data_IF_761521043410
#
_entry.id   IF_761521043410
#
_cell.length_a   1.000
_cell.length_b   1.000
_cell.length_c   1.000
_cell.angle_alpha   90.00
_cell.angle_beta   90.00
_cell.angle_gamma   90.00
#
_symmetry.space_group_name_H-M   'P 1'
#
loop_
_entity.id
_entity.type
_entity.pdbx_description
1 polymer ?
#
# COMPACT_ATOMS: atom_id res chain seq x y z
N UNK A 1 -8.22 -0.62 7.20
CA UNK A 1 -9.56 -0.29 6.33
C UNK A 1 -10.13 -1.31 5.93
N UNK A 2 -9.73 -2.16 5.76
CA UNK A 2 -10.75 -3.56 5.85
C UNK A 2 -11.53 -4.11 6.59
N UNK A 3 -10.76 -4.00 7.81
CA UNK A 3 -11.23 -3.84 9.28
C UNK A 3 -12.81 -2.93 9.18
N UNK A 4 -12.76 -1.73 8.39
CA UNK A 4 -13.72 -0.81 8.49
C UNK A 4 -14.66 -0.94 7.55
N UNK A 5 -14.78 -1.61 6.71
CA UNK A 5 -15.58 -2.35 5.80
C UNK A 5 -15.44 -2.16 4.45
N UNK A 6 -14.26 -1.74 4.01
CA UNK A 6 -13.59 -1.34 2.86
C UNK A 6 -12.85 -2.11 2.41
N UNK A 7 -13.48 -2.10 0.86
CA UNK A 7 -12.82 -3.12 -0.14
C UNK A 7 -11.06 -2.79 -0.30
N UNK A 8 -10.48 -3.78 -0.11
CA UNK A 8 -8.78 -3.28 -0.24
C UNK A 8 -8.25 -4.28 -1.16
N UNK A 9 -8.18 -4.44 -2.57
CA UNK A 9 -7.31 -5.68 -2.97
C UNK A 9 -6.12 -5.42 -3.38
N UNK A 10 -4.89 -5.59 -2.02
CA UNK A 10 -3.57 -4.76 -2.00
C UNK A 10 -2.68 -5.71 -3.21
N UNK A 11 -2.51 -5.24 -4.48
CA UNK A 11 -1.76 -5.68 -5.64
C UNK A 11 -0.21 -5.01 -5.32
N UNK A 12 0.76 -5.85 -4.54
CA UNK A 12 2.18 -5.72 -4.83
C UNK A 12 2.85 -6.17 -5.27
N UNK A 13 4.18 -5.31 -5.91
CA UNK A 13 5.80 -6.11 -6.35
C UNK A 13 6.40 -6.88 -5.36
N UNK A 14 7.10 -7.49 -5.75
CA UNK A 14 8.40 -8.02 -4.62
C UNK A 14 9.80 -6.61 -5.09
N UNK A 15 10.86 -6.93 -4.43
CA UNK A 15 11.53 -5.97 -4.22
C UNK A 15 12.29 -5.70 -5.90
N UNK A 16 12.37 -4.25 -5.71
CA UNK A 16 13.07 -3.83 -7.24
C UNK A 16 14.76 -3.36 -6.77
N UNK A 17 14.24 -1.70 -5.98
CA UNK A 17 15.55 -1.33 -5.77
C UNK A 17 15.64 -0.98 -3.89
N UNK A 18 14.56 -1.57 -3.14
CA UNK A 18 14.44 -1.98 -1.64
C UNK A 18 14.94 -2.82 -1.04
N UNK A 19 14.49 -2.82 0.12
CA UNK A 19 15.19 -4.77 0.96
C UNK A 19 14.29 -5.48 0.63
N UNK A 20 13.03 -5.04 0.40
CA UNK A 20 11.98 -5.72 0.66
C UNK A 20 10.36 -5.21 -0.14
N UNK A 21 9.92 -6.07 -0.79
CA UNK A 21 8.56 -5.72 -1.35
C UNK A 21 7.59 -5.67 -0.31
N UNK A 22 6.15 -5.65 -0.53
CA UNK A 22 5.13 -6.12 0.25
C UNK A 22 4.95 -7.76 0.25
N UNK A 23 5.14 -8.16 -1.09
CA UNK A 23 5.01 -9.47 -0.95
C UNK A 23 5.82 -10.30 -0.53
N UNK A 24 7.22 -10.06 -0.55
CA UNK A 24 8.23 -10.70 -0.08
C UNK A 24 7.97 -10.61 1.79
N UNK A 25 7.85 -9.89 1.79
CA UNK A 25 6.93 -9.71 3.41
C UNK A 25 6.03 -10.51 3.80
N UNK A 26 4.97 -10.57 3.28
CA UNK A 26 3.71 -11.21 3.13
C UNK A 26 4.21 -13.36 3.04
N UNK A 27 4.89 -13.26 2.20
CA UNK A 27 5.69 -14.45 1.43
C UNK A 27 6.09 -15.19 2.92
N UNK A 28 6.56 -14.30 3.46
CA UNK A 28 7.24 -15.01 4.86
C UNK A 28 6.56 -16.04 5.90
N UNK A 29 4.89 -15.54 5.80
CA UNK A 29 4.05 -16.29 6.55
C UNK A 29 2.58 -16.69 6.13
N UNK A 30 2.45 -16.34 4.10
CA UNK A 30 1.39 -16.76 3.67
C UNK A 30 1.77 -17.11 1.76
N UNK A 31 0.72 -17.80 1.55
CA UNK A 31 1.21 -17.76 0.20
C UNK A 31 0.46 -16.33 -0.69
N UNK A 32 1.70 -15.51 -1.97
CA UNK A 32 1.33 -15.19 -2.37
C UNK A 32 1.04 -14.94 -3.74
N UNK A 33 0.99 -16.29 -3.99
CA UNK A 33 0.46 -16.35 -5.45
C UNK A 33 -1.07 -17.13 -5.76
N UNK A 34 -1.35 -16.34 -6.65
CA UNK A 34 -3.12 -16.97 -6.59
C UNK A 34 -3.75 -16.75 -8.11
N UNK A 35 -4.32 -17.68 -8.36
CA UNK A 35 -5.44 -17.42 -9.55
C UNK A 35 -6.09 -16.20 -9.65
N UNK A 36 -7.01 -15.74 -10.70
CA UNK A 36 -7.93 -14.56 -10.61
C UNK A 36 -9.35 -14.73 -9.20
N UNK A 37 -9.50 -16.66 -9.80
CA UNK A 37 -10.68 -17.52 -9.29
C UNK A 37 -10.46 -17.44 -7.53
N UNK A 38 -9.07 -17.82 -7.00
CA UNK A 38 -8.74 -17.59 -5.65
C UNK A 38 -9.05 -15.86 -5.13
N UNK A 39 -8.47 -14.82 -5.88
CA UNK A 39 -8.46 -14.31 -5.70
C UNK A 39 -9.74 -13.33 -5.41
N UNK A 40 -10.88 -13.66 -5.65
CA UNK A 40 -12.14 -13.46 -5.67
C UNK A 40 -12.62 -13.84 -4.79
N UNK A 41 -12.84 -15.00 -4.57
CA UNK A 41 -12.60 -16.11 -3.36
C UNK A 41 -12.67 -15.07 -2.00
N UNK A 42 -11.33 -14.98 -1.90
CA UNK A 42 -10.19 -14.51 -0.54
C UNK A 42 -11.14 -13.05 -0.42
N UNK A 43 -11.48 -11.93 -1.53
CA UNK A 43 -11.77 -10.54 -1.15
C UNK A 43 -13.31 -10.92 -0.98
N UNK A 44 -14.21 -11.73 -1.52
CA UNK A 44 -14.94 -11.96 -1.01
C UNK A 44 -15.68 -12.21 0.55
N UNK A 45 -14.48 -13.01 0.63
CA UNK A 45 -14.54 -13.39 2.29
C UNK A 45 -14.18 -12.40 3.50
N UNK A 46 -13.23 -11.88 3.04
CA UNK A 46 -12.26 -10.86 3.89
C UNK A 46 -12.42 -9.56 3.57
N UNK A 47 -12.68 -8.81 2.29
CA UNK A 47 -12.69 -7.49 2.02
C UNK A 47 -11.61 -7.01 1.43
N UNK A 48 -10.25 -8.54 1.59
CA UNK A 48 -9.47 -7.53 1.58
C UNK A 48 -8.40 -8.85 0.97
N UNK A 49 -6.95 -8.53 -0.13
CA UNK A 49 -5.89 -9.52 -0.05
C UNK A 49 -4.81 -8.67 -0.35
N UNK A 50 -3.66 -9.84 -0.18
CA UNK A 50 -1.86 -9.35 -0.46
C UNK A 50 -1.83 -10.46 -0.91
N UNK A 51 -1.41 -9.80 -2.49
CA UNK A 51 -1.31 -10.84 -3.46
C UNK A 51 0.30 -9.96 -4.54
N UNK A 52 0.89 -10.83 -4.96
CA UNK A 52 2.07 -10.80 -5.67
C UNK A 52 1.40 -10.24 -7.01
N UNK A 53 1.18 -9.53 -7.78
CA UNK A 53 0.71 -8.79 -8.94
C UNK A 53 1.06 -9.71 -10.37
N UNK A 54 2.61 -9.99 -10.13
CA UNK A 54 3.35 -10.62 -11.37
C UNK A 54 3.07 -12.07 -11.33
N UNK A 55 2.36 -12.13 -10.68
CA UNK A 55 1.59 -13.94 -11.07
C UNK A 55 0.60 -14.02 -11.88
N UNK A 56 -0.82 -12.85 -11.33
CA UNK A 56 -1.82 -12.41 -11.73
C UNK A 56 -1.72 -12.01 -13.33
N UNK A 57 -0.73 -11.66 -13.99
CA UNK A 57 -0.60 -10.98 -15.10
C UNK A 57 -1.68 -10.25 -15.01
N UNK A 58 -2.23 -9.56 -14.39
CA UNK A 58 -3.06 -8.16 -14.37
C UNK A 58 -2.80 -7.21 -14.73
N UNK A 59 -1.59 -7.30 -15.02
CA UNK A 59 -1.03 -5.54 -16.15
C UNK A 59 0.78 -6.46 -16.56
N UNK A 60 0.22 -6.98 -17.68
CA UNK A 60 1.24 -7.77 -18.50
C UNK A 60 2.51 -7.05 -18.85
N UNK A 61 2.40 -5.97 -19.63
CA UNK A 61 3.08 -4.69 -20.02
C UNK A 61 4.32 -4.11 -18.66
N UNK A 62 3.25 -3.90 -17.22
CA UNK A 62 4.06 -3.33 -16.87
C UNK A 62 5.08 -4.83 -15.77
N UNK A 63 4.86 -5.75 -16.31
CA UNK A 63 5.46 -6.82 -15.25
C UNK A 63 6.73 -6.72 -16.10
N UNK A 64 6.37 -6.65 -17.50
CA UNK A 64 7.96 -6.74 -18.79
C UNK A 64 8.60 -5.79 -18.34
N UNK A 65 8.07 -4.48 -18.68
CA UNK A 65 8.95 -3.10 -18.16
C UNK A 65 9.87 -2.83 -17.06
N UNK A 66 9.37 -3.66 -15.44
CA UNK A 66 9.95 -3.94 -14.33
C UNK A 66 10.93 -4.44 -14.45
N UNK A 67 11.10 -6.05 -15.17
CA UNK A 67 12.01 -6.59 -15.60
C UNK A 67 13.18 -6.20 -16.25
N UNK A 68 13.24 -4.92 -17.41
CA UNK A 68 14.08 -4.26 -18.54
C UNK A 68 14.72 -3.51 -17.28
N UNK A 69 13.78 -2.60 -16.52
CA UNK A 69 13.94 -1.17 -15.33
C UNK A 69 15.21 -2.19 -14.71
N UNK A 70 14.95 -3.45 -13.85
CA UNK A 70 15.67 -4.18 -12.75
C UNK A 70 17.14 -4.78 -13.93
N UNK A 71 17.30 -4.59 -14.68
CA UNK A 71 18.04 -4.92 -15.52
C UNK A 71 19.45 -4.28 -16.29
N UNK A 72 18.57 -3.02 -16.49
CA UNK A 72 19.08 -1.87 -17.08
C UNK A 72 19.50 -1.10 -15.48
N UNK A 73 19.32 -1.23 -14.34
CA UNK A 73 19.33 -0.39 -12.88
C UNK A 73 18.82 1.08 -12.62
N UNK A 74 17.81 0.93 -13.71
CA UNK A 74 17.04 2.12 -13.94
C UNK A 74 15.76 2.59 -13.18
N UNK A 75 15.27 3.84 -12.62
CA UNK A 75 13.79 3.86 -12.57
C UNK A 75 13.21 5.56 -13.02
N UNK A 76 12.87 5.44 -14.20
CA UNK A 76 12.18 6.67 -15.04
C UNK A 76 10.74 7.19 -14.56
N UNK A 77 10.88 8.27 -14.00
CA UNK A 77 9.79 8.78 -13.26
C UNK A 77 8.51 8.56 -14.43
N UNK A 78 8.39 8.78 -15.71
CA UNK A 78 7.37 7.98 -16.31
C UNK A 78 6.73 6.26 -16.31
N UNK A 79 7.57 5.83 -16.08
CA UNK A 79 7.24 4.68 -15.79
C UNK A 79 6.98 4.27 -14.35
N UNK A 80 7.37 5.04 -13.31
CA UNK A 80 7.07 5.05 -11.66
C UNK A 80 5.17 5.19 -11.69
N UNK A 81 5.30 6.78 -12.74
CA UNK A 81 3.46 6.93 -12.51
C UNK A 81 2.51 5.68 -13.18
N UNK A 82 3.09 5.11 -14.81
CA UNK A 82 2.35 4.33 -15.44
C UNK A 82 2.08 3.23 -14.73
N UNK A 83 3.19 2.69 -13.66
CA UNK A 83 3.14 1.67 -13.11
C UNK A 83 2.46 0.99 -11.68
N UNK A 84 2.31 2.63 -11.42
CA UNK A 84 1.15 2.88 -10.02
C UNK A 84 -0.17 2.89 -10.61
N UNK A 85 -0.28 3.55 -11.80
CA UNK A 85 -1.94 3.84 -12.77
C UNK A 85 -2.45 3.01 -12.74
N UNK A 86 -1.56 1.84 -13.62
CA UNK A 86 -2.39 0.16 -14.40
C UNK A 86 -2.66 -0.09 -13.18
N UNK A 87 -2.05 -0.53 -12.43
CA UNK A 87 -2.27 -1.24 -11.37
C UNK A 87 -3.51 -0.84 -10.34
N UNK A 88 -3.72 0.28 -10.09
CA UNK A 88 -4.99 0.92 -9.48
C UNK A 88 -6.42 0.79 -10.38
N UNK A 89 -5.78 0.97 -11.96
CA UNK A 89 -6.83 1.39 -12.66
C UNK A 89 -7.36 -0.23 -13.01
N UNK A 90 -6.31 -1.20 -13.12
CA UNK A 90 -6.70 -2.66 -13.74
C UNK A 90 -7.71 -3.63 -12.24
N UNK A 91 -7.26 -2.89 -10.89
CA UNK A 91 -7.45 -3.53 -9.69
C UNK A 91 -9.67 -2.93 -9.48
N UNK A 92 -10.03 -1.82 -10.39
CA UNK A 92 -10.92 -1.07 -10.38
C UNK A 92 -10.94 0.02 -9.13
N UNK A 93 -10.08 0.14 -8.73
CA UNK A 93 -9.76 0.83 -7.41
C UNK A 93 -10.49 2.47 -7.76
N UNK A 94 -11.75 2.67 -7.25
CA UNK A 94 -12.06 3.96 -6.93
C UNK A 94 -11.89 5.46 -6.21
N UNK A 95 -11.38 4.86 -5.10
CA UNK A 95 -10.45 6.02 -4.35
C UNK A 95 -9.07 5.23 -4.48
N UNK A 96 -8.01 6.42 -4.56
CA UNK A 96 -7.12 6.05 -4.33
C UNK A 96 -5.80 7.11 -3.67
N UNK A 97 -5.56 6.64 -2.79
CA UNK A 97 -4.64 7.29 -1.90
C UNK A 97 -2.84 7.28 -2.47
N UNK A 98 -1.90 8.32 -2.62
CA UNK A 98 -0.74 8.32 -2.78
C UNK A 98 -0.22 8.89 -2.05
N UNK A 99 1.09 8.24 -1.35
CA UNK A 99 1.99 8.49 -0.28
C UNK A 99 3.03 8.90 -0.85
N UNK A 100 4.06 9.67 -1.01
CA UNK A 100 4.77 10.48 -1.67
C UNK A 100 5.81 11.05 -0.63
N UNK A 101 6.62 10.18 -0.21
CA UNK A 101 8.08 10.39 0.65
C UNK A 101 8.99 10.93 -0.22
N UNK A 102 9.36 12.11 0.54
CA UNK A 102 9.80 13.11 0.18
C UNK A 102 11.21 13.65 0.97
N UNK A 103 12.73 13.97 0.79
CA UNK A 103 13.53 14.69 1.79
C UNK A 103 15.29 13.90 1.10
N UNK A 104 15.79 14.05 1.94
CA UNK A 104 17.40 14.01 1.85
C UNK A 104 17.44 12.30 1.74
N UNK A 105 18.14 11.65 0.92
CA UNK A 105 18.19 10.48 0.61
C UNK A 105 16.78 9.75 0.00
N UNK A 106 15.35 10.71 0.10
CA UNK A 106 14.30 9.58 -0.45
C UNK A 106 14.37 9.63 -2.39
N UNK A 107 13.73 9.31 -2.89
CA UNK A 107 13.58 8.94 -3.82
C UNK A 107 13.06 10.18 -5.33
N UNK A 108 12.46 11.16 -4.14
CA UNK A 108 12.64 12.81 -4.81
C UNK A 108 12.55 13.97 -3.77
N UNK A 109 12.79 14.67 -4.05
CA UNK A 109 12.63 16.41 -3.87
C UNK A 109 11.48 16.46 -3.49
N UNK A 110 11.13 17.78 -2.55
CA UNK A 110 10.13 18.02 -1.87
C UNK A 110 9.67 18.46 -3.62
N UNK A 111 10.15 19.42 -4.33
CA UNK A 111 9.41 20.16 -5.62
C UNK A 111 8.84 18.97 -6.61
N UNK A 112 9.73 18.12 -6.82
CA UNK A 112 9.85 16.69 -7.85
C UNK A 112 8.00 16.17 -6.91
N UNK A 113 7.99 16.18 -5.75
CA UNK A 113 6.90 15.35 -5.33
C UNK A 113 6.35 15.73 -5.00
N UNK A 114 5.51 17.48 -5.33
CA UNK A 114 4.76 18.30 -5.60
C UNK A 114 4.31 18.41 -6.95
N UNK A 115 5.17 18.15 -8.18
CA UNK A 115 4.84 18.05 -9.17
C UNK A 115 4.35 16.36 -9.93
N UNK A 116 4.64 15.18 -8.40
CA UNK A 116 3.99 14.07 -9.03
C UNK A 116 2.53 14.12 -8.60
N UNK A 117 2.71 14.82 -7.44
CA UNK A 117 0.69 15.37 -6.78
C UNK A 117 0.02 15.47 -7.97
N UNK A 118 0.44 16.62 -8.87
CA UNK A 118 -0.08 17.51 -9.89
C UNK A 118 -0.47 16.48 -10.96
N UNK A 119 0.33 16.10 -10.89
CA UNK A 119 0.50 14.53 -12.40
C UNK A 119 -0.97 13.23 -12.16
N UNK A 120 -0.64 13.08 -10.63
CA UNK A 120 -1.62 11.93 -10.68
C UNK A 120 -2.65 12.35 -10.38
N UNK A 121 -3.08 13.99 -9.51
CA UNK A 121 -4.11 14.57 -9.13
C UNK A 121 -5.13 14.59 -10.94
N UNK A 122 -4.00 14.86 -11.60
CA UNK A 122 -4.51 15.18 -13.25
C UNK A 122 -4.97 13.93 -14.04
N UNK A 123 -4.53 13.08 -13.57
CA UNK A 123 -4.82 11.99 -14.26
C UNK A 123 -5.91 10.86 -13.56
N UNK A 124 -6.22 11.58 -12.02
CA UNK A 124 -7.42 10.99 -11.34
C UNK A 124 -8.69 11.82 -12.41
N UNK A 125 -8.64 12.45 -12.72
CA UNK A 125 -9.88 13.63 -13.59
C UNK A 125 -9.71 13.19 -14.41
N UNK A 126 -9.03 12.86 -15.86
CA UNK A 126 -9.03 11.94 -16.46
C UNK A 126 -9.38 10.18 -16.65
N UNK A 127 -9.41 10.10 -15.61
CA UNK A 127 -9.59 8.28 -15.54
C UNK A 127 -11.32 8.08 -14.66
N UNK A 128 -11.40 9.88 -14.39
CA UNK A 128 -12.79 9.63 -13.53
C UNK A 128 -12.48 8.87 -12.26
N UNK A 129 -11.07 8.69 -11.65
CA UNK A 129 -11.08 8.19 -10.08
C UNK A 129 -10.64 9.33 -9.38
N UNK A 130 -11.19 9.01 -7.87
CA UNK A 130 -10.78 10.17 -6.67
C UNK A 130 -9.21 9.62 -6.57
N UNK A 131 -8.58 10.83 -6.57
CA UNK A 131 -7.35 10.66 -6.58
C UNK A 131 -6.74 11.29 -4.95
N UNK A 132 -6.66 11.24 -4.31
CA UNK A 132 -5.86 12.06 -2.99
C UNK A 132 -4.42 12.06 -3.21
N UNK A 133 -3.60 12.84 -3.10
CA UNK A 133 -1.74 12.59 -2.89
C UNK A 133 -1.49 13.12 -1.11
N UNK A 134 -0.36 12.60 -0.70
CA UNK A 134 -0.31 13.33 0.97
C UNK A 134 1.52 13.34 0.36
N UNK A 135 1.95 14.23 1.03
CA UNK A 135 3.58 14.17 1.58
C UNK A 135 3.88 13.91 2.76
N UNK A 136 4.81 13.18 2.58
CA UNK A 136 5.35 12.67 3.64
C UNK A 136 6.86 12.88 3.99
N UNK A 137 7.53 12.60 4.84
CA UNK A 137 8.79 12.47 5.52
C UNK A 137 9.41 11.21 4.76
N UNK A 138 10.42 11.16 3.83
CA UNK A 138 10.96 9.92 3.73
C UNK A 138 12.79 10.29 3.46
N UNK A 139 13.17 10.89 4.48
CA UNK A 139 14.46 11.16 4.61
C UNK A 139 14.93 10.35 5.87
N UNK A 140 14.12 9.21 6.54
CA UNK A 140 14.74 8.12 6.93
C UNK A 140 13.71 6.91 6.82
N UNK A 141 14.08 5.58 6.66
CA UNK A 141 13.27 4.53 6.70
C UNK A 141 12.67 4.51 7.98
N UNK A 142 11.49 4.06 8.10
CA UNK A 142 10.17 3.91 9.05
C UNK A 142 10.34 2.33 9.37
N UNK A 143 9.81 2.38 10.53
CA UNK A 143 9.96 0.83 11.19
C UNK A 143 11.25 0.42 12.01
N UNK A 144 11.67 -0.43 12.46
CA UNK A 144 12.81 -0.80 13.13
C UNK A 144 13.39 -1.68 12.83
N UNK A 145 12.74 -2.66 11.66
CA UNK A 145 13.27 -3.52 10.87
C UNK A 145 13.46 -3.84 9.72
N UNK A 146 14.52 -4.27 8.75
CA UNK A 146 15.02 -4.18 7.03
C UNK A 146 15.01 -5.75 6.92
N UNK A 147 13.93 -5.96 5.75
CA UNK A 147 13.99 -6.79 5.27
C UNK A 147 12.86 -7.48 5.55
N UNK A 148 12.79 -8.36 4.84
CA UNK A 148 11.14 -9.67 5.22
C UNK A 148 10.74 -9.78 6.59
N UNK A 149 11.41 -10.56 6.64
CA UNK A 149 11.06 -10.82 8.51
C UNK A 149 11.08 -10.17 9.40
N UNK A 150 11.80 -8.93 9.43
CA UNK A 150 12.09 -8.31 10.15
C UNK A 150 10.60 -6.90 9.96
N UNK A 151 10.84 -6.40 8.78
CA UNK A 151 9.52 -5.57 8.13
C UNK A 151 7.95 -6.59 9.05
N UNK A 152 7.66 -7.44 8.82
CA UNK A 152 6.82 -8.73 9.06
C UNK A 152 6.70 -8.51 10.73
N UNK A 153 7.56 -8.78 11.41
CA UNK A 153 7.69 -8.76 12.91
C UNK A 153 7.60 -6.97 13.63
N UNK A 154 7.80 -6.21 12.95
CA UNK A 154 7.21 -4.84 13.18
C UNK A 154 5.85 -4.15 13.01
N UNK A 155 5.10 -5.11 11.78
CA UNK A 155 4.04 -4.83 11.14
C UNK A 155 3.27 -5.90 12.28
N UNK A 156 3.50 -7.29 12.57
CA UNK A 156 2.81 -7.65 13.68
C UNK A 156 2.78 -7.08 15.12
N UNK A 157 3.53 -6.50 15.55
CA UNK A 157 3.73 -5.71 16.66
C UNK A 157 3.00 -4.63 16.40
N UNK A 158 2.83 -3.86 15.91
CA UNK A 158 1.68 -2.91 15.66
C UNK A 158 0.42 -3.10 15.56
N UNK A 159 0.23 -3.96 15.06
CA UNK A 159 -1.28 -4.64 14.70
C UNK A 159 -2.12 -5.43 16.05
N UNK A 160 -0.75 -6.12 17.08
CA UNK A 160 -1.71 -6.40 17.71
C UNK A 160 -1.42 -6.00 19.22
N UNK A 161 -2.12 -5.70 19.58
CA UNK A 161 -3.08 -4.44 20.95
C UNK A 161 -2.04 -4.96 21.90
N UNK A 162 -1.59 -6.04 22.38
CA UNK A 162 -1.06 -6.32 23.58
C UNK A 162 0.83 -6.50 23.57
N UNK A 163 1.35 -6.19 22.09
CA UNK A 163 2.71 -5.40 21.95
C UNK A 163 2.91 -4.00 21.47
N UNK A 164 4.34 -3.29 21.73
CA UNK A 164 4.55 -2.32 20.84
C UNK A 164 5.25 -2.15 19.89
N UNK A 165 4.95 -1.83 19.26
CA UNK A 165 5.80 -2.13 17.52
C UNK A 165 6.69 -0.49 17.87
N UNK A 166 6.92 -0.06 16.46
CA UNK A 166 7.67 1.53 16.24
C UNK A 166 6.84 2.06 16.00
N UNK A 167 6.67 3.07 16.66
CA UNK A 167 5.74 4.73 16.64
C UNK A 167 5.65 5.02 14.91
N UNK A 168 6.37 5.49 14.67
CA UNK A 168 7.18 5.93 13.55
C UNK A 168 6.04 5.24 12.22
N UNK A 169 6.15 4.22 12.28
CA UNK A 169 5.28 3.55 11.49
C UNK A 169 3.59 3.43 11.58
N UNK A 170 3.58 2.97 12.97
CA UNK A 170 2.06 3.27 13.59
C UNK A 170 1.50 4.59 13.06
N UNK A 171 2.23 5.17 13.22
CA UNK A 171 1.83 6.96 13.21
C UNK A 171 1.15 6.85 11.60
N UNK A 172 2.35 7.25 10.90
CA UNK A 172 2.09 7.23 9.47
C UNK A 172 1.17 5.91 9.07
N UNK A 173 0.72 4.83 9.45
CA UNK A 173 -0.28 3.64 9.00
C UNK A 173 -1.34 4.44 9.55
N UNK A 174 -1.48 4.52 10.82
CA UNK A 174 -2.88 5.61 11.13
C UNK A 174 -3.36 6.64 10.32
N UNK A 175 -2.07 7.44 9.83
CA UNK A 175 -2.81 8.78 9.18
C UNK A 175 -3.42 8.52 7.63
N UNK A 176 -2.17 7.68 7.40
CA UNK A 176 -2.81 7.17 5.60
C UNK A 176 -3.83 6.31 5.84
N UNK A 177 -4.38 5.56 6.87
CA UNK A 177 -5.65 5.00 6.86
C UNK A 177 -6.40 6.24 7.38
N UNK A 178 -6.37 6.70 8.23
CA UNK A 178 -7.33 8.12 8.68
C UNK A 178 -7.84 9.06 6.85
N UNK A 179 -7.13 9.12 6.36
CA UNK A 179 -7.16 10.22 4.85
C UNK A 179 -8.00 9.35 3.94
N UNK A 180 -8.10 7.97 3.88
CA UNK A 180 -8.80 6.62 3.32
C UNK A 180 -9.93 6.97 3.79
N UNK A 181 -10.47 6.96 4.85
CA UNK A 181 -11.31 6.94 5.69
C UNK A 181 -12.49 8.46 5.88
N UNK A 182 -11.60 9.88 5.46
CA UNK A 182 -11.91 10.90 4.96
C UNK A 182 -12.46 10.66 3.80
N UNK A 183 -11.55 10.16 2.50
CA UNK A 183 -11.87 10.04 1.50
C UNK A 183 -13.21 9.30 1.27
N UNK A 184 -13.45 8.35 1.29
CA UNK A 184 -14.68 7.24 1.07
C UNK A 184 -15.90 7.95 1.74
N UNK A 185 -15.94 8.68 3.28
CA UNK A 185 -17.09 8.79 3.74
C UNK A 185 -17.35 8.03 4.77
N UNK A 186 -16.31 7.33 5.38
CA UNK A 186 -16.52 6.22 6.47
C UNK A 186 -15.83 7.08 7.68
N UNK A 187 -15.63 8.26 7.51
CA UNK A 187 -15.49 9.06 8.70
C UNK A 187 -15.88 10.45 8.33
N UNK A 188 -16.18 11.90 8.86
CA UNK A 188 -16.04 12.64 8.85
C UNK A 188 -14.57 13.75 9.08
N UNK A 189 -14.76 14.56 7.79
CA UNK A 189 -13.24 15.36 7.47
C UNK A 189 -12.68 15.73 9.35
N UNK A 190 -11.66 15.17 9.47
CA UNK A 190 -11.10 15.33 10.77
C UNK A 190 -11.20 14.12 11.69
N UNK A 191 -12.15 13.80 11.75
CA UNK A 191 -12.38 12.49 12.58
C UNK A 191 -11.52 10.40 12.07
N UNK A 192 -11.05 11.06 10.48
CA UNK A 192 -10.06 9.61 10.04
C UNK A 192 -9.68 9.12 10.87
N UNK A 193 -8.25 10.37 11.49
CA UNK A 193 -6.75 9.03 11.95
C UNK A 193 -7.59 9.14 13.52
N UNK A 194 -8.65 9.60 14.10
CA UNK A 194 -8.93 8.74 15.21
C UNK A 194 -9.46 7.55 15.25
N UNK A 195 -10.65 7.32 14.24
CA UNK A 195 -11.03 6.29 13.80
C UNK A 195 -10.02 5.61 13.78
N UNK A 196 -9.09 5.48 12.89
CA UNK A 196 -8.41 4.72 12.38
C UNK A 196 -7.26 4.36 13.78
N UNK A 197 -7.15 4.88 14.69
CA UNK A 197 -6.78 4.77 16.21
C UNK A 197 -7.55 3.92 16.82
N UNK A 198 -9.05 3.85 16.81
CA UNK A 198 -9.25 3.21 17.63
C UNK A 198 -10.04 1.57 17.21
N UNK A 199 -9.68 1.18 15.91
CA UNK A 199 -9.69 0.45 15.16
C UNK A 199 -8.44 -0.92 15.35
N UNK A 200 -7.14 0.10 15.18
CA UNK A 200 -6.13 -0.49 15.19
C UNK A 200 -5.68 -0.97 16.91
N UNK A 201 -5.91 -0.44 17.82
CA UNK A 201 -5.83 -0.41 19.95
C UNK A 201 -7.14 -1.13 19.85
N UNK A 202 -8.00 -1.23 19.28
CA UNK A 202 -9.56 -2.31 19.64
C UNK A 202 -8.73 -4.03 19.16
N UNK A 203 -7.61 -4.18 18.46
CA UNK A 203 -7.53 -5.29 18.05
C UNK A 203 -8.18 -5.88 16.93
N UNK A 204 -9.39 -4.73 15.99
CA UNK A 204 -10.05 -5.12 14.98
C UNK A 204 -9.01 -5.70 13.65
N UNK A 205 -8.24 -4.22 13.61
CA UNK A 205 -7.27 -4.63 12.35
C UNK A 205 -6.10 -5.77 12.81
N UNK A 206 -5.65 -6.36 13.31
CA UNK A 206 -4.25 -7.34 13.55
C UNK A 206 -6.12 -9.10 13.50
N UNK A 207 -7.28 -9.17 13.77
CA UNK A 207 -8.25 -9.88 13.44
C UNK A 207 -8.35 -10.22 11.95
N UNK A 208 -8.50 -8.72 11.31
CA UNK A 208 -8.52 -8.58 10.17
C UNK A 208 -7.73 -9.08 9.65
N UNK A 209 -6.33 -9.02 9.59
CA UNK A 209 -5.37 -9.17 9.23
C UNK A 209 -4.96 -10.79 9.07
N UNK A 210 -5.63 -11.35 10.16
CA UNK A 210 -5.68 -12.49 10.43
C UNK A 210 -6.41 -13.39 9.29
N UNK A 211 -7.38 -13.02 9.49
CA UNK A 211 -8.33 -13.57 8.28
C UNK A 211 -8.23 -13.32 6.94
N UNK A 212 -7.23 -12.30 6.57
CA UNK A 212 -6.64 -12.32 5.24
C UNK A 212 -5.78 -12.98 4.70
N UNK A 213 -5.05 -13.36 5.83
CA UNK A 213 -3.90 -14.61 6.00
C UNK A 213 -4.35 -15.88 5.94
N UNK A 214 -4.82 -16.41 6.77
CA UNK A 214 -5.67 -17.72 6.97
C UNK A 214 -6.35 -17.95 5.39
N UNK A 215 -6.99 -16.64 4.34
CA UNK A 215 -8.03 -17.27 3.61
C UNK A 215 -7.26 -17.72 2.39
#
# INVERSE_FOLDING_TARGET
CASAGLIMPKNSSRAITSAAGTADVIETIARVEFSMEEVKKIIKKTNACMIWGGALGVVPADTKIIWVEKSLKIDPKPMLIASIMSKKLAAGSKYILIDIPYGKGAKVTKKEALNLKKIFEHLGKYFKRKIKCVLTDGSQPIGSGIGPALELRDIIKILDPNQTGPKDLEEKSVFLAGEIFEMTGISKKGAGKKLAEDILHSGKAFEKFREIIEA
#
